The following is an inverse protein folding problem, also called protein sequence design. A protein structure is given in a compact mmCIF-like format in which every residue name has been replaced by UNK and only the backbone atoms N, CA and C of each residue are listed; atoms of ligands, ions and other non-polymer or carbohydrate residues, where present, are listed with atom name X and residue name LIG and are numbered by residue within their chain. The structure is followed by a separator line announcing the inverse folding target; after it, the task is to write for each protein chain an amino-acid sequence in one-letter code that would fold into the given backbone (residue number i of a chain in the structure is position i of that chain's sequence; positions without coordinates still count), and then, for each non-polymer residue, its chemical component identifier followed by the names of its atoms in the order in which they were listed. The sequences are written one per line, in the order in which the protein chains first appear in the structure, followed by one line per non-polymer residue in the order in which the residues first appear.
data_IF_033998748749
#
_entry.id   IF_033998748749
#
_cell.length_a   1.000
_cell.length_b   1.000
_cell.length_c   1.000
_cell.angle_alpha   90.00
_cell.angle_beta   90.00
_cell.angle_gamma   90.00
#
_symmetry.space_group_name_H-M   'P 1'
#
loop_
_entity.id
_entity.type
_entity.pdbx_description
1 polymer ?
#
# COMPACT_ATOMS: atom_id res chain seq x y z
N UNK A 1 24.05 8.13 -8.53
CA UNK A 1 22.70 8.12 -9.04
C UNK A 1 22.16 9.21 -8.71
N UNK A 2 21.28 9.90 -8.93
CA UNK A 2 21.00 11.30 -8.52
C UNK A 2 19.30 11.02 -8.57
N UNK A 3 18.80 12.19 -7.32
CA UNK A 3 17.64 11.86 -7.15
C UNK A 3 16.55 12.09 -8.24
N UNK A 4 16.76 12.48 -9.27
CA UNK A 4 15.89 13.10 -10.13
C UNK A 4 15.53 11.67 -11.44
N UNK A 5 16.96 11.03 -11.28
CA UNK A 5 16.52 9.54 -11.84
C UNK A 5 16.15 8.55 -11.01
N UNK A 6 16.39 8.38 -9.66
CA UNK A 6 15.79 7.52 -8.74
C UNK A 6 14.23 7.65 -8.72
N UNK A 7 13.85 8.66 -8.68
CA UNK A 7 12.07 9.54 -8.92
C UNK A 7 11.46 8.48 -9.91
N UNK A 8 12.21 8.63 -11.09
CA UNK A 8 11.57 7.82 -12.11
C UNK A 8 11.43 6.33 -12.58
N UNK A 9 12.51 6.04 -11.79
CA UNK A 9 12.96 4.41 -11.16
C UNK A 9 11.85 4.01 -10.34
N UNK A 10 11.89 4.43 -9.34
CA UNK A 10 10.62 4.38 -8.36
C UNK A 10 8.99 4.70 -9.23
N UNK A 11 8.90 5.80 -9.72
CA UNK A 11 7.62 5.87 -10.31
C UNK A 11 7.21 4.58 -11.42
N UNK A 12 7.90 4.54 -11.72
CA UNK A 12 8.35 3.34 -13.51
C UNK A 12 7.78 2.06 -12.37
N UNK A 13 8.50 1.71 -11.56
CA UNK A 13 8.36 0.40 -10.47
C UNK A 13 7.08 0.09 -9.87
N UNK A 14 6.76 1.46 -9.17
CA UNK A 14 5.29 1.54 -8.29
C UNK A 14 4.30 1.58 -9.85
N UNK A 15 4.66 1.85 -10.47
CA UNK A 15 3.13 1.60 -11.95
C UNK A 15 3.26 1.06 -12.07
N UNK A 16 4.37 -0.15 -12.58
CA UNK A 16 4.19 -2.28 -13.31
C UNK A 16 3.59 -2.85 -12.40
N UNK A 17 4.52 -2.35 -11.12
CA UNK A 17 4.06 -3.46 -10.26
C UNK A 17 2.86 -3.41 -9.64
N UNK A 18 1.68 -2.39 -9.40
CA UNK A 18 0.72 -1.83 -8.94
C UNK A 18 -0.47 -2.84 -9.98
N UNK A 19 0.13 -1.89 -11.18
CA UNK A 19 -1.10 -2.34 -12.23
C UNK A 19 -0.49 -3.81 -12.43
N UNK A 20 0.30 -4.32 -12.69
CA UNK A 20 0.35 -5.93 -12.72
C UNK A 20 -0.41 -6.62 -11.93
N UNK A 21 -0.60 -6.19 -10.35
CA UNK A 21 -1.44 -7.20 -9.62
C UNK A 21 -3.17 -6.26 -9.26
N UNK A 22 -2.98 -5.29 -9.84
CA UNK A 22 -4.39 -4.87 -9.24
C UNK A 22 -5.31 -4.23 -10.63
N UNK A 23 -4.82 -4.57 -11.44
CA UNK A 23 -5.97 -4.24 -12.75
C UNK A 23 -6.74 -4.67 -13.21
N UNK A 24 -6.67 -6.08 -12.85
CA UNK A 24 -8.19 -6.74 -13.02
C UNK A 24 -9.47 -6.39 -12.20
N UNK A 25 -8.75 -5.79 -10.99
CA UNK A 25 -10.27 -5.39 -9.81
C UNK A 25 -10.14 -3.86 -9.82
N UNK A 26 -9.34 -2.90 -10.20
CA UNK A 26 -9.31 -1.90 -9.95
C UNK A 26 -8.65 -0.87 -11.05
N UNK A 27 -9.48 0.55 -11.33
CA UNK A 27 -9.01 1.93 -11.65
C UNK A 27 -7.99 1.79 -11.22
N UNK A 28 -6.78 2.34 -11.90
CA UNK A 28 -5.70 2.89 -11.37
C UNK A 28 -5.15 4.62 -12.02
N UNK A 29 -5.05 5.29 -10.78
CA UNK A 29 -4.76 6.31 -11.53
C UNK A 29 -3.39 7.16 -10.43
N UNK A 30 -2.81 7.40 -11.35
CA UNK A 30 -0.69 7.58 -11.09
C UNK A 30 -0.90 9.20 -10.84
N UNK A 31 -0.46 9.74 -10.10
CA UNK A 31 -0.26 11.34 -9.46
C UNK A 31 0.88 11.15 -8.92
N UNK A 32 1.48 12.65 -8.92
CA UNK A 32 3.02 12.96 -8.96
C UNK A 32 2.45 14.32 -8.26
N UNK A 33 2.70 14.56 -6.74
CA UNK A 33 2.40 15.94 -6.25
C UNK A 33 3.61 16.50 -6.17
N UNK A 34 3.43 18.14 -7.30
CA UNK A 34 4.46 19.00 -7.40
C UNK A 34 4.83 19.40 -5.92
N UNK A 35 3.91 19.71 -4.97
CA UNK A 35 4.68 20.12 -3.73
C UNK A 35 5.40 18.78 -3.31
N UNK A 36 5.52 17.53 -3.19
CA UNK A 36 5.81 16.21 -3.09
C UNK A 36 6.65 15.61 -3.97
N UNK A 37 7.65 16.21 -4.60
CA UNK A 37 8.26 15.71 -5.67
C UNK A 37 8.95 14.27 -5.49
N UNK A 38 9.12 14.30 -4.67
CA UNK A 38 9.88 13.23 -3.90
C UNK A 38 9.23 11.81 -4.10
N UNK A 39 7.63 11.89 -4.38
CA UNK A 39 6.94 10.60 -3.78
C UNK A 39 5.42 10.45 -4.87
N UNK A 40 5.98 9.06 -5.18
CA UNK A 40 5.21 8.68 -6.70
C UNK A 40 3.70 8.15 -5.95
N UNK A 41 2.92 8.14 -6.49
CA UNK A 41 1.31 7.97 -5.75
C UNK A 41 0.94 7.12 -6.92
N UNK A 42 -0.45 6.19 -6.66
CA UNK A 42 -1.19 5.54 -7.38
C UNK A 42 -2.32 5.41 -6.47
N UNK A 43 -3.33 5.74 -6.99
CA UNK A 43 -4.76 5.90 -5.74
C UNK A 43 -5.50 4.68 -6.84
N UNK A 44 -6.21 3.53 -6.21
CA UNK A 44 -6.59 2.72 -6.91
C UNK A 44 -8.50 2.56 -6.54
N UNK A 45 -9.45 2.10 -7.18
CA UNK A 45 -11.01 2.43 -7.28
C UNK A 45 -11.09 1.42 -7.51
N UNK A 46 -12.21 0.26 -6.45
CA UNK A 46 -12.44 -0.97 -6.93
C UNK A 46 -13.60 -0.69 -8.08
N UNK A 47 -13.48 -1.59 -9.33
CA UNK A 47 -14.71 -1.75 -10.30
C UNK A 47 -15.73 -2.61 -9.96
N UNK A 48 -15.73 -3.38 -9.10
CA UNK A 48 -17.02 -4.73 -8.06
C UNK A 48 -17.25 -3.95 -6.92
N UNK A 49 -16.78 -3.31 -6.39
CA UNK A 49 -17.02 -3.01 -4.94
C UNK A 49 -17.16 -1.40 -4.32
N UNK A 50 -18.28 -1.06 -4.72
CA UNK A 50 -18.51 0.53 -4.79
C UNK A 50 -18.31 0.71 -3.65
N UNK A 51 -17.45 2.13 -3.42
CA UNK A 51 -16.83 2.79 -2.26
C UNK A 51 -15.40 2.34 -2.01
N UNK A 52 -14.90 1.06 -2.39
CA UNK A 52 -13.52 0.66 -1.84
C UNK A 52 -12.85 1.32 -2.52
N UNK A 53 -11.67 1.63 -2.00
CA UNK A 53 -10.70 2.64 -2.54
C UNK A 53 -9.08 2.51 -1.95
N UNK A 54 -8.11 2.22 -2.75
CA UNK A 54 -6.95 2.66 -1.85
C UNK A 54 -6.06 3.44 -1.97
N UNK A 55 -4.75 3.88 -1.48
CA UNK A 55 -3.54 4.23 -2.33
C UNK A 55 -2.72 3.86 -1.77
N UNK A 56 -1.36 3.56 -2.76
CA UNK A 56 0.13 3.29 -2.61
C UNK A 56 0.57 4.25 -3.03
N UNK A 57 1.76 4.40 -2.01
CA UNK A 57 3.02 5.66 -2.86
C UNK A 57 4.20 4.93 -2.03
N UNK A 58 5.58 5.30 -2.46
CA UNK A 58 6.82 4.76 -2.65
C UNK A 58 7.24 6.48 -2.73
N UNK A 59 8.26 6.65 -1.16
CA UNK A 59 9.21 8.04 -1.42
C UNK A 59 10.21 7.57 -1.35
N UNK A 60 11.68 8.37 -2.77
CA UNK A 60 12.86 8.30 -2.75
C UNK A 60 13.32 8.26 -1.75
N UNK A 61 13.03 8.44 -0.36
CA UNK A 61 13.68 8.49 1.06
C UNK A 61 13.33 7.10 1.83
N UNK A 62 13.08 5.81 1.00
CA UNK A 62 13.14 5.35 1.50
C UNK A 62 11.83 4.41 2.24
N UNK A 63 10.44 4.74 1.68
CA UNK A 63 9.65 4.17 2.41
C UNK A 63 7.94 3.99 1.39
N UNK A 64 7.59 2.93 1.58
CA UNK A 64 6.16 2.71 0.88
C UNK A 64 5.32 2.40 1.75
N UNK A 65 3.96 3.18 1.82
CA UNK A 65 2.66 2.62 2.20
C UNK A 65 1.68 2.69 1.63
N UNK A 66 0.62 1.58 2.01
CA UNK A 66 -0.61 1.28 1.13
C UNK A 66 -1.67 2.38 2.45
N UNK A 67 -2.45 2.80 2.24
CA UNK A 67 -3.66 3.39 2.45
C UNK A 67 -5.40 3.03 2.17
N UNK A 68 -6.03 2.33 3.31
CA UNK A 68 -7.66 2.15 3.10
C UNK A 68 -8.05 2.89 3.32
N UNK A 69 -8.73 3.74 2.51
CA UNK A 69 -9.40 5.09 2.30
C UNK A 69 -10.64 4.69 3.23
N UNK A 70 -11.36 3.65 2.79
CA UNK A 70 -12.66 3.52 3.56
C UNK A 70 -12.60 2.94 5.26
N UNK A 71 -11.79 2.73 5.54
CA UNK A 71 -11.30 2.64 6.81
C UNK A 71 -10.17 3.79 7.86
N UNK A 72 -9.72 4.55 6.84
CA UNK A 72 -8.31 5.05 7.45
C UNK A 72 -7.30 4.13 8.46
N UNK A 73 -7.24 3.07 7.69
CA UNK A 73 -6.07 2.79 8.38
C UNK A 73 -4.90 2.55 7.11
N UNK A 74 -3.93 2.35 7.66
CA UNK A 74 -2.33 1.94 6.70
C UNK A 74 -1.42 1.21 7.07
N UNK A 75 -0.89 1.21 6.19
CA UNK A 75 0.38 -0.34 6.47
C UNK A 75 2.08 0.71 5.83
N UNK A 76 3.16 0.98 6.45
CA UNK A 76 4.18 1.10 6.46
C UNK A 76 4.99 0.53 6.20
N UNK A 77 6.02 0.17 5.17
CA UNK A 77 7.38 -0.28 5.23
C UNK A 77 8.50 0.30 5.01
N UNK A 78 9.36 0.22 5.73
CA UNK A 78 10.44 0.94 5.36
C UNK A 78 11.50 0.06 4.84
N UNK A 79 12.07 0.59 3.48
CA UNK A 79 12.73 0.14 2.37
C UNK A 79 14.18 0.65 2.25
N UNK A 80 15.05 0.66 3.15
CA UNK A 80 16.39 1.46 2.91
C UNK A 80 17.29 1.41 2.36
N UNK A 81 16.99 0.05 1.43
CA UNK A 81 18.03 0.10 0.41
C UNK A 81 17.79 0.59 -0.69
N UNK A 82 18.85 0.74 -1.67
CA UNK A 82 18.62 1.19 -2.98
C UNK A 82 18.75 0.35 -3.77
N UNK A 83 18.16 -0.98 -3.47
CA UNK A 83 17.62 -2.05 -4.32
C UNK A 83 16.42 -1.71 -5.22
N UNK A 84 16.39 -2.08 -6.42
CA UNK A 84 15.08 -1.65 -7.32
C UNK A 84 14.25 -3.24 -6.91
N UNK A 85 14.79 -3.99 -6.61
CA UNK A 85 14.23 -5.63 -6.31
C UNK A 85 13.83 -5.83 -5.10
N UNK A 86 13.80 -5.04 -4.14
CA UNK A 86 13.74 -5.32 -2.52
C UNK A 86 12.41 -3.85 -2.66
N UNK A 87 12.46 -2.91 -3.54
CA UNK A 87 11.38 -2.09 -3.61
C UNK A 87 10.36 -2.43 -4.52
N UNK A 88 10.50 -3.01 -5.36
CA UNK A 88 9.67 -3.47 -6.23
C UNK A 88 9.04 -4.99 -5.66
N UNK A 89 9.66 -5.36 -4.57
CA UNK A 89 8.79 -6.80 -3.70
C UNK A 89 7.92 -5.99 -2.54
N UNK A 90 8.06 -5.22 -1.75
CA UNK A 90 7.36 -4.38 -0.81
C UNK A 90 6.29 -3.43 -1.68
N UNK A 91 6.49 -3.07 -2.38
CA UNK A 91 5.31 -2.30 -3.63
C UNK A 91 4.08 -3.40 -3.70
N UNK A 92 4.59 -5.06 -4.29
CA UNK A 92 4.04 -6.57 -4.46
C UNK A 92 3.25 -5.88 -3.55
N UNK A 93 3.88 -6.27 -2.34
CA UNK A 93 3.32 -6.97 -1.31
C UNK A 93 1.95 -6.11 -0.81
N UNK A 94 1.96 -4.83 -0.47
CA UNK A 94 0.91 -3.85 -0.47
C UNK A 94 -0.26 -3.82 -1.59
N UNK A 95 0.41 -4.08 -2.96
CA UNK A 95 -0.35 -4.41 -3.98
C UNK A 95 -1.27 -5.73 -3.68
N UNK A 96 -0.88 -6.68 -3.13
CA UNK A 96 -1.65 -7.96 -2.73
C UNK A 96 -2.51 -7.42 -1.95
N UNK A 97 -2.54 -6.49 -0.56
CA UNK A 97 -3.14 -6.16 0.23
C UNK A 97 -3.96 -5.26 -0.02
N UNK A 98 -4.40 -4.29 -1.45
CA UNK A 98 -4.97 -3.79 -1.85
C UNK A 98 -6.05 -4.33 -2.85
N UNK A 99 -5.45 -5.49 -3.21
CA UNK A 99 -6.18 -6.32 -4.35
C UNK A 99 -7.18 -6.94 -3.67
N UNK A 100 -7.42 -7.72 -2.15
CA UNK A 100 -7.54 -8.49 -1.91
C UNK A 100 -8.70 -7.28 -0.69
N UNK A 101 -8.77 -6.47 -0.54
CA UNK A 101 -9.18 -5.12 -0.05
C UNK A 101 -10.38 -4.57 -1.33
N UNK A 102 -9.91 -4.60 -2.17
CA UNK A 102 -10.73 -3.99 -3.32
C UNK A 102 -11.67 -4.91 -4.02
N UNK A 103 -11.56 -6.30 -4.11
CA UNK A 103 -12.24 -7.01 -4.61
C UNK A 103 -13.37 -7.77 -3.06
N UNK A 104 -13.33 -6.91 -1.96
CA UNK A 104 -14.39 -6.97 -0.77
C UNK A 104 -13.66 -8.10 0.35
N UNK A 105 -13.19 -8.46 0.07
CA UNK A 105 -12.03 -9.04 1.47
C UNK A 105 -11.75 -8.03 2.39
N UNK A 106 -11.03 -9.02 3.47
CA UNK A 106 -10.55 -8.39 4.03
C UNK A 106 -12.04 -7.99 5.57
N UNK A 107 -11.32 -8.20 6.67
CA UNK A 107 -12.41 -8.22 8.00
C UNK A 107 -11.87 -7.09 9.07
N UNK A 108 -13.22 -6.09 9.46
CA UNK A 108 -12.79 -5.34 10.41
C UNK A 108 -13.09 -5.91 11.85
N UNK A 109 -12.14 -5.91 12.78
CA UNK A 109 -11.93 -6.44 14.26
C UNK A 109 -11.72 -5.11 15.04
N UNK A 110 -12.15 -5.27 16.23
CA UNK A 110 -11.97 -4.54 17.28
C UNK A 110 -11.04 -4.99 18.09
N UNK A 111 -9.83 -4.30 18.21
CA UNK A 111 -8.61 -4.51 19.03
C UNK A 111 -8.77 -4.35 20.15
N UNK A 112 -8.85 -4.67 21.46
CA UNK A 112 -8.58 -4.02 22.57
C UNK A 112 -7.51 -3.79 22.65
N UNK A 113 -6.80 -2.72 23.08
CA UNK A 113 -5.77 -1.45 23.56
C UNK A 113 -6.19 -1.66 24.93
N UNK A 114 -4.80 -0.92 25.88
CA UNK A 114 -4.57 -0.74 27.28
C UNK A 114 -5.95 0.73 27.48
N UNK A 115 -6.04 1.66 26.64
CA UNK A 115 -6.97 2.49 26.67
C UNK A 115 -8.60 2.52 26.15
N UNK A 116 -8.42 1.86 25.03
CA UNK A 116 -9.54 2.32 24.41
C UNK A 116 -9.90 0.84 23.05
N UNK A 117 -10.64 0.24 23.03
CA UNK A 117 -10.83 -0.76 21.69
C UNK A 117 -10.20 0.32 20.46
N UNK A 118 -9.73 -0.43 19.52
CA UNK A 118 -9.41 0.51 18.14
C UNK A 118 -9.91 -0.48 17.12
N UNK A 119 -10.43 0.02 15.58
CA UNK A 119 -10.64 -0.68 14.43
C UNK A 119 -9.50 -1.39 13.92
N UNK A 120 -8.94 -2.26 13.50
CA UNK A 120 -8.23 -2.95 12.69
C UNK A 120 -8.61 -3.68 11.43
N UNK A 121 -8.35 -3.51 10.30
CA UNK A 121 -8.71 -3.88 8.97
C UNK A 121 -7.78 -5.36 8.85
N UNK A 122 -8.38 -6.70 8.92
CA UNK A 122 -7.23 -7.83 8.75
C UNK A 122 -7.82 -8.33 7.63
N UNK A 123 -5.93 -8.72 7.22
CA UNK A 123 -6.57 -8.65 5.22
C UNK A 123 -5.80 -10.51 5.47
N UNK A 124 -6.59 -11.22 4.88
CA UNK A 124 -5.51 -12.60 4.50
C UNK A 124 -4.83 -12.45 2.90
N UNK A 125 -3.29 -12.71 3.02
CA UNK A 125 -2.94 -12.60 1.50
C UNK A 125 -2.51 -13.86 1.08
N UNK A 126 -2.01 -14.61 0.01
CA UNK A 126 -1.53 -15.76 0.04
C UNK A 126 0.28 -15.93 0.71
N UNK A 127 0.17 -14.68 0.99
CA UNK A 127 1.90 -14.25 1.97
C UNK A 127 1.26 -14.67 3.28
N UNK A 128 0.41 -14.21 4.06
CA UNK A 128 -0.15 -14.53 5.19
C UNK A 128 -0.68 -13.13 5.41
N UNK A 129 -0.93 -13.52 7.17
CA UNK A 129 -2.15 -12.19 7.52
C UNK A 129 -1.38 -10.50 7.72
N UNK A 130 -1.90 -9.47 6.92
CA UNK A 130 -1.67 -8.23 7.29
C UNK A 130 -2.82 -7.88 8.13
N UNK A 131 -2.27 -6.89 9.18
CA UNK A 131 -3.21 -6.50 9.87
C UNK A 131 -3.14 -4.86 10.15
N UNK A 132 -3.84 -4.15 9.60
CA UNK A 132 -3.99 -2.30 9.08
C UNK A 132 -4.56 -1.93 10.68
N UNK A 133 -3.93 -0.89 10.90
CA UNK A 133 -4.29 0.47 11.91
C UNK A 133 -4.09 1.29 11.46
N UNK A 134 -4.95 2.35 12.06
CA UNK A 134 -4.50 3.90 12.13
C UNK A 134 -3.19 4.54 12.45
N UNK A 135 -2.47 3.48 13.67
CA UNK A 135 -0.74 3.93 14.24
C UNK A 135 -0.18 3.05 14.37
N UNK A 136 -0.52 1.93 13.73
CA UNK A 136 0.49 0.90 13.75
C UNK A 136 -0.43 -0.49 13.06
N UNK A 137 0.79 -1.08 11.82
CA UNK A 137 0.33 -2.49 11.19
C UNK A 137 0.92 -3.44 11.91
N UNK A 138 0.89 -4.63 11.00
CA UNK A 138 1.72 -5.73 11.11
C UNK A 138 1.62 -6.44 10.24
N UNK A 139 2.38 -7.18 9.32
CA UNK A 139 2.83 -7.99 8.35
C UNK A 139 2.78 -8.91 8.39
N UNK A 140 2.81 -10.23 7.83
CA UNK A 140 3.42 -11.23 8.13
C UNK A 140 4.55 -11.87 8.69
N UNK A 141 5.76 -11.14 8.26
CA UNK A 141 7.49 -10.88 8.54
C UNK A 141 7.17 -10.51 10.14
N UNK A 142 6.25 -9.96 11.19
CA UNK A 142 6.39 -8.98 12.20
C UNK A 142 7.04 -8.29 12.13
N UNK A 143 7.32 -7.33 10.95
CA UNK A 143 7.34 -6.08 11.19
C UNK A 143 6.19 -4.76 11.66
#
# INVERSE_FOLDING_TARGET
MDDSNWLTVMSDVLVATVTEVVADVAAVVLDTDPRAGHIARATLTSIDVVGRRAGIRAATTGWVDLTLFGHRVSAIIFDYDEDVAELQKEIRALALVAHEYLTGGGRVVEQRGWFRAREVVVIDTVDGEWVLGYRSSRNPRGL
#
